data_IF_892035133578
#
_entry.id   IF_892035133578
#
_cell.length_a   1.000
_cell.length_b   1.000
_cell.length_c   1.000
_cell.angle_alpha   90.00
_cell.angle_beta   90.00
_cell.angle_gamma   90.00
#
_symmetry.space_group_name_H-M   'P 1'
#
loop_
_entity.id
_entity.type
_entity.pdbx_description
1 polymer ?
#
# COMPACT_ATOMS: atom_id res chain seq x y z
N UNK A 1 3.83 20.28 11.79
CA UNK A 1 4.20 18.89 12.35
C UNK A 1 5.95 18.04 13.18
N UNK A 2 6.24 18.27 14.32
CA UNK A 2 7.26 17.95 14.65
C UNK A 2 7.80 16.48 14.47
N UNK A 3 9.09 16.60 14.32
CA UNK A 3 9.62 15.10 13.87
C UNK A 3 9.34 14.38 14.78
N UNK A 4 9.36 14.26 15.31
CA UNK A 4 8.61 13.67 16.89
C UNK A 4 7.53 12.54 16.07
N UNK A 5 6.57 13.53 16.14
CA UNK A 5 5.42 13.04 15.84
C UNK A 5 5.33 12.58 14.82
N UNK A 6 6.09 12.48 13.44
CA UNK A 6 5.98 12.13 12.23
C UNK A 6 6.55 10.65 12.50
N UNK A 7 7.71 10.30 13.35
CA UNK A 7 7.84 9.19 13.69
C UNK A 7 7.41 8.23 14.23
N UNK A 8 6.50 8.46 15.49
CA UNK A 8 4.95 7.75 15.75
C UNK A 8 3.85 7.46 14.99
N UNK A 9 3.42 8.23 14.52
CA UNK A 9 3.38 8.17 13.04
C UNK A 9 3.09 6.68 12.40
N UNK A 10 4.55 7.20 11.97
CA UNK A 10 5.42 5.57 11.04
C UNK A 10 5.55 4.44 11.68
N UNK A 11 5.52 4.36 13.00
CA UNK A 11 5.76 3.25 13.92
C UNK A 11 4.40 3.01 14.67
N UNK A 12 3.92 3.66 14.21
CA UNK A 12 2.36 3.21 15.02
C UNK A 12 1.76 2.42 13.74
N UNK A 13 1.91 2.76 12.47
CA UNK A 13 1.05 2.89 11.68
C UNK A 13 1.71 1.46 11.60
N UNK A 14 2.81 1.12 11.28
CA UNK A 14 3.56 -0.23 10.83
C UNK A 14 3.18 -1.52 11.91
N UNK A 15 3.28 -0.77 12.96
CA UNK A 15 2.49 -1.64 14.39
C UNK A 15 1.46 -2.36 14.14
N UNK A 16 0.74 -0.96 13.64
CA UNK A 16 -1.11 -1.37 13.25
C UNK A 16 -0.73 -2.45 12.33
N UNK A 17 -0.22 -2.59 10.98
CA UNK A 17 -0.22 -2.97 10.03
C UNK A 17 0.71 -4.59 10.47
N UNK A 18 1.39 -5.00 10.74
CA UNK A 18 1.63 -5.82 11.53
C UNK A 18 0.71 -6.51 12.34
N UNK A 19 -0.36 -6.36 13.42
CA UNK A 19 -1.11 -6.78 13.87
C UNK A 19 -2.42 -7.27 13.04
N UNK A 20 -3.03 -6.45 12.20
CA UNK A 20 -3.58 -6.92 11.32
C UNK A 20 -3.17 -8.07 9.96
N UNK A 21 -2.04 -8.27 9.88
CA UNK A 21 -1.32 -8.73 9.26
C UNK A 21 -1.69 -10.40 9.79
N UNK A 22 -1.37 -10.07 11.30
CA UNK A 22 -1.02 -11.25 12.28
C UNK A 22 -2.85 -11.66 12.17
N UNK A 23 -3.73 -11.01 12.10
CA UNK A 23 -5.50 -10.96 12.30
C UNK A 23 -5.89 -11.78 11.41
N UNK A 24 -5.68 -11.26 9.98
CA UNK A 24 -5.55 -12.39 8.74
C UNK A 24 -5.21 -13.71 8.37
N UNK A 25 -3.70 -13.63 8.85
CA UNK A 25 -3.18 -14.80 9.13
C UNK A 25 -3.60 -15.99 9.92
N UNK A 26 -3.80 -15.47 11.42
CA UNK A 26 -3.93 -16.62 12.48
C UNK A 26 -5.76 -16.54 12.04
N UNK A 27 -6.70 -15.79 11.58
CA UNK A 27 -7.89 -15.95 11.90
C UNK A 27 -8.38 -16.13 10.70
N UNK A 28 -8.31 -15.49 9.64
CA UNK A 28 -9.29 -15.91 8.18
C UNK A 28 -8.61 -17.04 7.40
N UNK A 29 -7.53 -16.57 7.41
CA UNK A 29 -6.79 -17.57 6.09
C UNK A 29 -7.28 -19.22 6.51
N UNK A 30 -6.88 -19.41 8.15
CA UNK A 30 -7.24 -20.75 8.11
C UNK A 30 -8.95 -21.36 8.45
N UNK A 31 -9.93 -20.12 8.07
CA UNK A 31 -11.38 -20.14 8.08
C UNK A 31 -11.79 -20.53 6.28
N UNK A 32 -10.63 -20.01 5.76
CA UNK A 32 -10.42 -20.07 4.22
C UNK A 32 -10.22 -20.63 3.63
N UNK A 33 -9.27 -21.92 3.78
CA UNK A 33 -8.46 -22.95 3.82
C UNK A 33 -8.77 -24.27 3.34
N UNK A 34 -9.90 -24.62 4.00
CA UNK A 34 -10.90 -25.44 3.61
C UNK A 34 -11.38 -25.76 2.05
N UNK A 35 -11.59 -24.60 1.60
CA UNK A 35 -11.70 -24.45 0.07
C UNK A 35 -11.15 -24.52 -0.89
N UNK A 36 -9.23 -24.90 -0.61
CA UNK A 36 -8.56 -25.52 -1.24
C UNK A 36 -8.09 -24.46 -2.44
N UNK A 37 -8.32 -23.32 -1.66
CA UNK A 37 -8.07 -22.08 -3.01
C UNK A 37 -7.55 -20.54 -1.90
N UNK A 38 -6.07 -20.05 -2.55
CA UNK A 38 -6.03 -18.98 -1.69
C UNK A 38 -7.08 -17.80 -1.51
N UNK A 39 -7.04 -16.48 -1.07
CA UNK A 39 -8.09 -15.40 -1.16
C UNK A 39 -7.10 -14.61 -2.61
N UNK A 40 -7.96 -13.78 -2.92
CA UNK A 40 -7.54 -12.71 -4.15
C UNK A 40 -6.16 -12.05 -3.79
N UNK A 41 -5.54 -12.13 -3.04
CA UNK A 41 -4.70 -10.90 -2.50
C UNK A 41 -3.20 -11.68 -2.78
N UNK A 42 -3.70 -13.28 -2.74
CA UNK A 42 -2.44 -14.16 -3.12
C UNK A 42 -2.41 -14.16 -4.43
N UNK A 43 -2.87 -14.10 -5.23
CA UNK A 43 -2.85 -14.29 -6.46
C UNK A 43 -1.27 -13.06 -7.14
N UNK A 44 -0.33 -13.29 -7.22
CA UNK A 44 0.30 -12.81 -7.50
C UNK A 44 0.43 -11.98 -9.23
N UNK A 45 0.09 -11.54 -8.93
CA UNK A 45 -0.53 -10.60 -11.06
C UNK A 45 -2.36 -10.41 -11.35
N UNK A 46 -2.47 -11.26 -12.67
CA UNK A 46 -3.69 -11.14 -13.19
C UNK A 46 -4.24 -12.38 -12.82
N UNK A 47 -5.74 -12.85 -12.62
CA UNK A 47 -6.19 -13.92 -12.00
C UNK A 47 -7.04 -14.08 -13.65
N UNK A 48 -7.64 -15.08 -14.08
CA UNK A 48 -8.11 -15.79 -15.32
C UNK A 48 -9.66 -15.70 -14.84
N UNK A 49 -10.62 -15.58 -15.93
CA UNK A 49 -11.66 -15.67 -15.73
C UNK A 49 -12.17 -17.19 -15.14
N UNK A 50 -11.89 -18.10 -15.51
CA UNK A 50 -12.28 -19.44 -14.86
C UNK A 50 -11.67 -19.62 -13.45
N UNK A 51 -10.43 -18.99 -13.06
CA UNK A 51 -9.58 -19.05 -11.54
C UNK A 51 -10.26 -18.23 -10.75
N UNK A 52 -10.97 -17.22 -11.33
CA UNK A 52 -11.88 -16.41 -10.49
C UNK A 52 -13.37 -17.28 -10.26
N UNK A 53 -13.46 -17.49 -10.90
CA UNK A 53 -14.86 -18.48 -11.26
C UNK A 53 -14.33 -19.98 -10.11
N UNK A 54 -14.01 -20.14 -10.42
CA UNK A 54 -13.28 -21.70 -9.25
C UNK A 54 -12.98 -21.26 -7.77
N UNK A 55 -12.49 -20.07 -7.82
CA UNK A 55 -12.38 -19.57 -6.54
C UNK A 55 -13.44 -18.99 -5.53
N UNK A 56 -14.68 -18.31 -6.49
CA UNK A 56 -15.59 -18.03 -6.17
C UNK A 56 -16.87 -19.31 -5.51
N UNK A 57 -16.78 -20.77 -6.34
CA UNK A 57 -17.29 -21.63 -6.12
C UNK A 57 -16.47 -22.25 -4.83
N UNK A 58 -15.59 -22.67 -4.98
CA UNK A 58 -14.55 -23.53 -3.80
C UNK A 58 -15.19 -22.23 -2.53
N UNK A 59 -15.16 -20.93 -2.54
CA UNK A 59 -15.53 -20.26 -1.00
C UNK A 59 -16.97 -20.57 -0.85
N UNK A 60 -17.77 -20.75 -1.51
CA UNK A 60 -19.02 -21.00 -1.09
C UNK A 60 -19.69 -19.80 -0.68
N UNK A 61 -20.87 -19.48 0.22
CA UNK A 61 -21.13 -18.38 0.82
C UNK A 61 -20.96 -18.09 1.74
N UNK A 62 -20.69 -19.29 2.58
CA UNK A 62 -19.90 -19.09 4.00
C UNK A 62 -18.36 -17.94 3.88
N UNK A 63 -17.63 -18.57 2.59
CA UNK A 63 -15.95 -18.14 2.40
C UNK A 63 -16.55 -16.74 1.83
N UNK A 64 -17.10 -16.29 1.15
CA UNK A 64 -17.19 -14.98 0.35
C UNK A 64 -18.30 -14.08 1.68
N UNK A 65 -18.71 -14.48 2.38
CA UNK A 65 -19.45 -14.11 3.33
C UNK A 65 -18.00 -13.31 4.57
N UNK A 66 -17.20 -14.51 4.68
CA UNK A 66 -15.83 -14.27 5.56
C UNK A 66 -15.38 -13.45 5.11
N UNK A 67 -15.13 -13.74 3.91
CA UNK A 67 -13.99 -12.71 2.52
C UNK A 67 -14.52 -11.42 3.00
N UNK A 68 -16.14 -11.23 2.47
CA UNK A 68 -16.39 -9.90 2.08
C UNK A 68 -17.02 -8.86 3.79
N UNK A 69 -17.09 -9.38 4.81
CA UNK A 69 -17.58 -8.54 5.74
C UNK A 69 -16.32 -8.85 7.15
N UNK A 70 -15.44 -9.66 6.85
CA UNK A 70 -14.29 -9.58 8.05
C UNK A 70 -13.16 -9.30 7.32
N UNK A 71 -12.60 -10.19 6.24
CA UNK A 71 -11.61 -9.25 5.34
C UNK A 71 -11.04 -8.30 4.81
N UNK A 72 -11.75 -7.99 3.83
CA UNK A 72 -11.82 -6.96 3.36
C UNK A 72 -11.93 -5.51 4.28
N UNK A 73 -13.09 -5.39 5.24
CA UNK A 73 -12.36 -4.29 5.91
C UNK A 73 -11.09 -4.36 7.37
N UNK A 74 -10.26 -5.23 7.20
CA UNK A 74 -9.10 -5.51 7.91
C UNK A 74 -8.12 -4.90 6.93
N UNK A 75 -8.39 -5.23 5.22
CA UNK A 75 -7.08 -5.06 4.51
C UNK A 75 -7.64 -3.54 4.47
N UNK A 76 -8.65 -2.97 4.18
CA UNK A 76 -9.11 -1.32 3.96
C UNK A 76 -7.85 -0.71 5.38
N UNK A 77 -8.19 -1.30 6.91
CA UNK A 77 -7.40 -0.76 7.65
C UNK A 77 -6.10 -0.61 7.28
N UNK A 78 -5.56 -1.70 7.27
CA UNK A 78 -4.04 -2.63 6.77
C UNK A 78 -3.92 -1.57 5.44
N UNK A 79 -4.36 -1.08 4.47
CA UNK A 79 -4.11 -0.28 3.10
C UNK A 79 -3.76 1.19 4.23
N UNK A 80 -4.53 1.53 5.05
CA UNK A 80 -4.14 2.91 5.25
C UNK A 80 -2.98 3.28 6.46
N UNK A 81 -3.13 2.36 7.27
CA UNK A 81 -1.92 2.38 8.33
C UNK A 81 -0.73 2.19 7.61
N UNK A 82 -0.73 0.98 6.46
CA UNK A 82 0.79 0.40 5.53
C UNK A 82 0.99 2.23 5.20
N UNK A 83 0.11 2.43 4.10
CA UNK A 83 0.58 3.79 3.44
C UNK A 83 1.12 5.14 4.41
N UNK A 84 0.05 4.82 5.27
CA UNK A 84 0.29 6.39 6.82
C UNK A 84 2.09 6.09 7.10
N UNK A 85 2.28 4.65 7.47
CA UNK A 85 3.51 4.37 8.09
C UNK A 85 4.54 4.28 7.30
N UNK A 86 4.38 3.40 5.80
CA UNK A 86 5.30 3.82 5.04
C UNK A 86 5.68 5.25 4.60
N UNK A 87 4.97 5.99 4.37
CA UNK A 87 4.93 7.28 4.04
C UNK A 87 5.84 8.14 4.93
N UNK A 88 5.21 8.16 6.00
CA UNK A 88 5.78 8.65 7.20
C UNK A 88 7.45 8.15 7.88
N UNK A 89 7.32 6.87 7.64
CA UNK A 89 8.82 6.40 7.11
C UNK A 89 9.79 7.19 6.53
N UNK A 90 9.24 6.78 5.29
CA UNK A 90 10.40 8.09 4.12
C UNK A 90 10.78 8.90 4.57
N UNK A 91 9.47 10.31 4.81
CA UNK A 91 9.36 11.44 5.11
C UNK A 91 10.49 11.39 6.41
N UNK A 92 10.42 11.35 7.82
CA UNK A 92 11.18 10.84 8.77
C UNK A 92 12.61 10.77 8.24
N UNK A 93 12.85 9.42 7.75
CA UNK A 93 14.53 9.25 7.50
C UNK A 93 14.98 10.25 6.74
N UNK A 94 14.20 10.82 5.68
CA UNK A 94 14.67 12.12 4.68
C UNK A 94 15.34 13.04 5.70
N UNK A 95 14.90 13.29 6.87
CA UNK A 95 15.25 14.46 7.84
C UNK A 95 14.99 15.92 6.93
N UNK A 96 13.40 16.08 6.70
CA UNK A 96 12.95 16.99 6.58
C UNK A 96 12.96 18.41 7.03
N UNK A 97 13.64 19.10 7.20
CA UNK A 97 14.59 20.25 8.06
C UNK A 97 13.47 20.96 9.01
N UNK A 98 13.55 20.94 10.16
CA UNK A 98 12.71 21.64 10.93
C UNK A 98 11.93 23.27 10.43
N UNK A 99 12.92 23.55 9.59
CA UNK A 99 13.03 24.60 9.25
C UNK A 99 11.49 25.10 8.71
N UNK A 100 10.73 24.57 7.98
CA UNK A 100 9.50 24.67 7.46
C UNK A 100 9.12 26.34 7.57
N UNK A 101 9.26 27.22 9.01
CA UNK A 101 8.93 28.43 9.34
C UNK A 101 9.99 29.42 9.01
N UNK A 102 11.49 28.94 8.73
CA UNK A 102 12.42 30.41 8.01
C UNK A 102 12.97 29.99 6.33
N UNK A 103 12.18 29.44 5.63
CA UNK A 103 12.25 29.42 4.15
C UNK A 103 12.75 30.28 3.03
N UNK A 104 13.35 30.71 2.62
CA UNK A 104 14.02 31.49 1.53
C UNK A 104 12.59 32.05 0.75
N UNK A 105 12.41 32.43 0.60
CA UNK A 105 10.74 32.39 -0.78
C UNK A 105 11.15 31.54 -2.23
N UNK A 106 9.98 31.02 -2.38
CA UNK A 106 10.40 30.35 -4.02
C UNK A 106 10.77 30.55 -4.92
N UNK A 107 11.26 31.62 -5.37
CA UNK A 107 11.85 32.47 -5.90
C UNK A 107 13.31 32.27 -5.68
N UNK A 108 14.09 32.27 -4.55
CA UNK A 108 15.48 32.89 -4.14
C UNK A 108 15.81 31.30 -4.23
N UNK A 109 15.60 30.34 -4.23
CA UNK A 109 15.66 28.64 -3.89
C UNK A 109 15.61 28.80 -5.73
N UNK A 110 14.94 29.39 -6.43
CA UNK A 110 15.24 28.30 -7.82
C UNK A 110 16.31 29.47 -8.35
N UNK A 111 16.54 30.49 -7.89
CA UNK A 111 18.14 30.64 -8.51
C UNK A 111 19.50 30.20 -8.63
N UNK A 112 19.30 29.09 -7.47
CA UNK A 112 20.39 28.92 -6.35
C UNK A 112 20.63 27.47 -6.62
N UNK A 113 19.48 26.85 -7.28
CA UNK A 113 20.00 25.65 -7.25
C UNK A 113 20.13 25.07 -8.89
N UNK A 114 21.91 24.27 -8.66
CA UNK A 114 22.32 23.72 -10.24
C UNK A 114 20.92 22.43 -10.48
N UNK A 115 21.24 22.34 -11.77
CA UNK A 115 19.96 21.78 -13.08
C UNK A 115 19.58 20.10 -11.87
N UNK A 116 20.97 19.37 -11.82
CA UNK A 116 21.07 18.33 -10.83
C UNK A 116 20.38 17.90 -9.61
N UNK A 117 20.17 19.45 -8.70
CA UNK A 117 18.96 19.51 -7.79
C UNK A 117 17.82 19.60 -7.78
N UNK A 118 17.01 19.41 -9.20
CA UNK A 118 15.88 19.61 -9.87
C UNK A 118 15.34 18.47 -10.22
N UNK A 119 16.21 17.56 -10.56
CA UNK A 119 15.98 16.18 -10.94
C UNK A 119 16.13 15.00 -9.49
N UNK A 120 16.80 15.66 -8.41
CA UNK A 120 16.60 14.81 -7.20
C UNK A 120 15.64 15.65 -6.50
N UNK A 121 14.78 16.27 -6.60
CA UNK A 121 14.00 17.19 -6.34
C UNK A 121 12.45 16.29 -6.73
N UNK A 122 12.42 15.85 -7.99
CA UNK A 122 11.30 15.51 -8.94
C UNK A 122 11.43 13.94 -8.86
N UNK A 123 12.53 13.41 -8.73
CA UNK A 123 12.55 11.79 -7.46
C UNK A 123 12.12 11.64 -6.40
N UNK A 124 12.34 12.55 -5.47
CA UNK A 124 12.62 12.27 -4.38
C UNK A 124 10.65 13.19 -4.18
N UNK A 125 9.84 13.77 -4.92
CA UNK A 125 8.44 13.75 -4.54
C UNK A 125 7.64 12.36 -5.23
N UNK A 126 8.59 11.93 -6.58
CA UNK A 126 7.11 10.38 -6.81
C UNK A 126 7.84 9.21 -5.60
N UNK A 127 9.22 9.29 -4.82
CA UNK A 127 9.26 8.49 -3.63
C UNK A 127 8.37 8.68 -2.63
N UNK A 128 8.06 9.83 -2.40
CA UNK A 128 7.19 10.14 -1.27
C UNK A 128 5.58 10.27 -2.11
N UNK A 129 5.01 9.80 -2.78
CA UNK A 129 3.69 10.17 -3.39
C UNK A 129 3.36 8.60 -3.29
N UNK A 130 4.76 7.46 -3.83
CA UNK A 130 4.41 6.31 -4.25
C UNK A 130 3.77 5.59 -2.92
N UNK A 131 4.25 5.25 -1.79
CA UNK A 131 3.07 5.09 -0.54
C UNK A 131 1.45 5.21 -1.09
N UNK A 132 1.43 6.38 -0.76
CA UNK A 132 -0.11 6.40 -0.95
C UNK A 132 -0.69 6.24 -2.45
N UNK A 133 -0.10 6.53 -3.19
CA UNK A 133 -0.88 5.66 -4.25
C UNK A 133 -1.06 4.16 -4.57
N UNK A 134 -0.08 3.15 -3.92
CA UNK A 134 -0.02 2.33 -3.48
C UNK A 134 -1.15 1.73 -2.99
N UNK A 135 -1.55 2.08 -1.52
CA UNK A 135 -2.41 2.28 -0.95
C UNK A 135 -3.97 2.84 -1.56
N UNK A 136 -4.16 4.15 -2.38
CA UNK A 136 -5.22 4.15 -3.03
C UNK A 136 -5.99 2.74 -3.88
N UNK A 137 -4.71 2.55 -4.52
CA UNK A 137 -5.10 1.32 -5.62
C UNK A 137 -5.46 -0.19 -4.61
N UNK A 138 -4.72 -0.05 -3.62
CA UNK A 138 -5.49 -1.83 -2.70
C UNK A 138 -6.27 -1.30 -2.63
N UNK A 139 -7.35 -0.15 -1.95
CA UNK A 139 -8.84 0.37 -1.71
C UNK A 139 -9.37 0.46 -2.58
N UNK A 140 -8.94 0.74 -3.68
CA UNK A 140 -9.96 0.57 -5.09
C UNK A 140 -9.90 -0.89 -5.41
N UNK A 141 -8.63 -1.45 -5.00
CA UNK A 141 -9.00 -3.21 -5.56
C UNK A 141 -9.92 -3.61 -4.35
N UNK A 142 -9.83 -3.83 -3.20
CA UNK A 142 -10.39 -4.22 -2.00
C UNK A 142 -12.02 -4.14 -2.57
N UNK A 143 -12.61 -2.52 -3.20
CA UNK A 143 -13.90 -2.26 -3.60
C UNK A 143 -14.43 -3.25 -5.02
N UNK A 144 -13.72 -3.67 -5.62
CA UNK A 144 -13.36 -4.44 -7.09
C UNK A 144 -13.51 -5.76 -6.39
N UNK A 145 -12.88 -6.46 -5.58
CA UNK A 145 -13.16 -7.80 -4.70
C UNK A 145 -14.39 -8.15 -3.84
N UNK A 146 -14.81 -6.60 -3.16
CA UNK A 146 -16.25 -6.69 -2.78
C UNK A 146 -16.96 -7.06 -3.61
N UNK A 147 -17.56 -6.20 -4.69
CA UNK A 147 -18.37 -6.04 -5.36
C UNK A 147 -18.39 -7.75 -6.28
N UNK A 148 -17.18 -7.96 -6.97
CA UNK A 148 -16.91 -9.41 -7.23
C UNK A 148 -17.48 -10.54 -6.24
N UNK A 149 -17.53 -10.50 -5.07
CA UNK A 149 -18.24 -11.53 -3.92
C UNK A 149 -19.26 -11.78 -3.84
N UNK A 150 -20.32 -10.37 -3.92
CA UNK A 150 -21.46 -9.70 -4.40
C UNK A 150 -21.98 -10.34 -5.38
N UNK A 151 -21.22 -10.44 -6.43
CA UNK A 151 -22.00 -11.35 -7.53
C UNK A 151 -22.13 -12.58 -7.65
N UNK A 152 -21.75 -13.71 -7.02
CA UNK A 152 -21.28 -15.02 -6.44
C UNK A 152 -21.08 -15.64 -8.43
N UNK A 153 -21.60 -16.66 -8.49
CA UNK A 153 -21.80 -17.15 -9.90
C UNK A 153 -21.79 -16.07 -11.32
N UNK A 154 -22.90 -14.68 -11.06
CA UNK A 154 -22.90 -13.79 -11.91
C UNK A 154 -21.60 -13.22 -12.10
N UNK A 155 -20.58 -13.52 -11.95
CA UNK A 155 -19.19 -12.99 -12.27
C UNK A 155 -18.91 -12.39 -13.51
N UNK A 156 -18.59 -11.16 -13.52
CA UNK A 156 -18.30 -10.02 -14.46
C UNK A 156 -16.88 -10.54 -15.08
N UNK A 157 -16.34 -10.66 -16.21
CA UNK A 157 -15.55 -10.29 -16.73
C UNK A 157 -14.69 -9.02 -16.78
N UNK A 158 -15.76 -8.19 -17.20
CA UNK A 158 -15.29 -6.69 -17.20
C UNK A 158 -14.89 -5.92 -15.67
N UNK A 159 -15.34 -6.99 -14.87
CA UNK A 159 -15.03 -6.42 -13.37
C UNK A 159 -13.61 -7.03 -12.73
N UNK A 160 -13.46 -8.51 -13.33
CA UNK A 160 -12.19 -9.00 -13.33
C UNK A 160 -11.08 -8.32 -13.76
N UNK A 161 -11.18 -7.70 -15.21
CA UNK A 161 -10.24 -7.08 -16.01
C UNK A 161 -9.87 -5.82 -15.47
N UNK A 162 -10.94 -5.26 -14.89
CA UNK A 162 -10.61 -4.02 -13.55
C UNK A 162 -9.83 -4.36 -12.57
N UNK A 163 -10.26 -5.82 -11.55
CA UNK A 163 -9.47 -5.91 -10.75
C UNK A 163 -7.79 -6.05 -10.95
N UNK A 164 -7.53 -6.83 -12.11
CA UNK A 164 -6.66 -7.64 -12.61
C UNK A 164 -5.63 -5.71 -13.40
N UNK A 165 -6.00 -4.91 -13.91
CA UNK A 165 -5.42 -3.61 -13.76
C UNK A 165 -5.09 -3.17 -12.48
N UNK A 166 -5.90 -2.55 -11.59
CA UNK A 166 -5.94 -1.79 -10.32
C UNK A 166 -4.73 -2.78 -9.74
N UNK A 167 -4.44 -4.05 -9.36
CA UNK A 167 -3.75 -5.22 -8.80
C UNK A 167 -2.02 -4.46 -9.41
N UNK A 168 -2.29 -4.88 -10.58
CA UNK A 168 -1.05 -4.22 -11.56
C UNK A 168 -0.19 -3.02 -11.13
N UNK A 169 -1.23 -2.04 -11.02
CA UNK A 169 -0.53 -0.50 -10.22
C UNK A 169 -0.35 -0.58 -8.52
N UNK A 170 -1.31 -1.38 -8.05
CA UNK A 170 -0.67 -1.17 -6.73
C UNK A 170 0.92 -2.12 -6.68
N UNK A 171 0.61 -2.92 -7.09
CA UNK A 171 2.38 -3.62 -7.10
C UNK A 171 3.38 -3.02 -7.57
N UNK A 172 2.96 -2.17 -8.76
CA UNK A 172 4.04 -0.98 -9.27
C UNK A 172 4.33 0.03 -7.92
N UNK A 173 3.51 0.33 -7.60
CA UNK A 173 3.72 1.89 -6.54
C UNK A 173 4.13 1.00 -5.16
N UNK A 174 3.80 -0.17 -5.19
CA UNK A 174 4.48 -0.69 -3.46
C UNK A 174 5.97 -1.00 -3.64
N UNK A 175 6.46 -1.60 -5.03
CA UNK A 175 7.61 -2.00 -5.06
C UNK A 175 8.47 -0.43 -5.06
N UNK A 176 7.74 0.45 -6.05
CA UNK A 176 8.58 2.09 -6.05
C UNK A 176 8.39 2.51 -4.41
N UNK A 177 7.84 2.16 -3.48
CA UNK A 177 7.95 2.51 -2.42
C UNK A 177 8.69 2.10 -1.36
N UNK A 178 8.83 0.34 -1.51
CA UNK A 178 9.97 0.15 -1.36
C UNK A 178 11.62 0.31 -1.40
N UNK A 179 11.33 0.48 -2.88
CA UNK A 179 12.56 1.35 -2.80
C UNK A 179 13.08 2.66 -2.94
N UNK A 180 12.31 3.21 -2.33
CA UNK A 180 12.13 5.00 -1.74
C UNK A 180 12.35 4.66 -0.36
N UNK A 181 11.61 3.49 0.40
CA UNK A 181 11.95 3.85 1.78
C UNK A 181 13.74 3.07 2.19
N UNK A 182 14.05 1.77 1.23
CA UNK A 182 15.20 1.87 0.92
C UNK A 182 16.46 2.49 0.95
N UNK A 183 15.88 3.83 -0.09
CA UNK A 183 17.55 4.62 -0.24
C UNK A 183 17.27 5.86 0.98
N UNK A 184 16.26 5.85 1.47
CA UNK A 184 15.92 6.48 2.67
C UNK A 184 16.74 6.11 3.88
N UNK A 185 16.59 4.54 4.12
CA UNK A 185 17.41 4.17 5.48
C UNK A 185 18.77 4.10 4.97
N UNK A 186 19.13 4.34 3.86
CA UNK A 186 20.80 4.09 3.31
C UNK A 186 21.43 5.69 3.31
N UNK A 187 20.27 6.77 3.02
CA UNK A 187 21.12 8.26 3.08
C UNK A 187 20.50 8.61 5.05
N UNK A 188 20.03 7.82 5.27
CA UNK A 188 19.90 8.04 6.69
C UNK A 188 21.54 7.42 7.82
N UNK A 189 21.30 6.47 7.04
CA UNK A 189 22.66 5.47 7.94
C UNK A 189 23.93 6.02 7.16
N UNK A 190 24.39 6.33 6.66
CA UNK A 190 25.00 7.32 5.81
C UNK A 190 25.69 8.27 6.67
N UNK A 191 24.71 9.62 6.57
CA UNK A 191 24.75 10.77 7.78
C UNK A 191 24.81 10.57 9.36
N UNK A 192 24.63 9.37 9.88
CA UNK A 192 24.87 9.33 11.16
C UNK A 192 26.62 8.97 11.59
N UNK A 193 27.31 8.18 10.64
CA UNK A 193 28.52 8.07 9.80
C UNK A 193 29.67 9.02 10.22
N UNK A 194 29.16 10.57 9.66
CA UNK A 194 29.77 11.63 9.93
C UNK A 194 29.29 12.61 10.83
#
# INVERSE_FOLDING_TARGET
MTRRMIAHIALAGLALSLVIVAAIWLVVLPAMLPAGQLPFDFYKGSMTFDQARDLMLALGERGRSLYRYVLIPLDMVLVVAYGAGIGCAIVWLRGIPDTWGQHPSPYEMRRRQPAGRRIRSAVGSVFLVAPFLAAAFDFWENILVFRMLGQGDGLSIRLLEELNRTSGYKWAFLALSVVALFFAMLGFAMRRKR
#
